data_IF_219094141173
#
_entry.id   IF_219094141173
#
_cell.length_a   1.000
_cell.length_b   1.000
_cell.length_c   1.000
_cell.angle_alpha   90.00
_cell.angle_beta   90.00
_cell.angle_gamma   90.00
#
_symmetry.space_group_name_H-M   'P 1'
#
loop_
_entity.id
_entity.type
_entity.pdbx_description
1 polymer ?
#
# COMPACT_ATOMS: atom_id res chain seq x y z
N UNK A 1 -10.92 34.99 2.33
CA UNK A 1 -10.49 35.98 3.75
C UNK A 1 -9.52 34.98 4.62
N UNK A 2 -8.52 35.61 4.46
CA UNK A 2 -6.98 34.98 5.36
C UNK A 2 -7.45 35.57 6.89
N UNK A 3 -7.36 34.37 7.69
CA UNK A 3 -7.18 34.32 9.54
C UNK A 3 -6.03 33.64 10.06
N UNK A 4 -5.77 34.15 10.84
CA UNK A 4 -4.33 33.72 11.12
C UNK A 4 -5.10 32.23 12.13
N UNK A 5 -4.06 30.95 11.87
CA UNK A 5 -4.64 29.88 12.73
C UNK A 5 -5.94 28.60 12.35
N UNK A 6 -6.54 29.55 11.25
CA UNK A 6 -7.63 29.17 10.88
C UNK A 6 -8.01 27.48 9.97
N UNK A 7 -8.90 26.25 10.58
CA UNK A 7 -9.41 25.48 10.17
C UNK A 7 -10.06 26.04 8.83
N UNK A 8 -10.08 25.51 7.42
CA UNK A 8 -10.46 25.51 6.37
C UNK A 8 -11.68 24.69 6.17
N UNK A 9 -12.85 24.94 7.11
CA UNK A 9 -14.00 23.92 6.34
C UNK A 9 -14.56 24.55 4.86
N UNK A 10 -13.68 23.41 3.88
CA UNK A 10 -14.68 24.18 2.34
C UNK A 10 -15.87 23.34 2.18
N UNK A 11 -16.56 23.89 2.81
CA UNK A 11 -18.03 23.33 3.17
C UNK A 11 -19.09 24.03 1.29
N UNK A 12 -18.71 23.65 0.09
CA UNK A 12 -18.97 24.17 -0.86
C UNK A 12 -19.16 23.14 -1.99
N UNK A 13 -19.14 22.10 -1.75
CA UNK A 13 -19.16 20.68 -2.98
C UNK A 13 -19.95 19.14 -2.52
N UNK A 14 -20.14 19.32 -0.59
CA UNK A 14 -20.40 18.25 -0.32
C UNK A 14 -19.36 17.62 0.17
N UNK A 15 -18.02 18.12 -0.23
CA UNK A 15 -16.76 17.57 0.55
C UNK A 15 -16.56 18.37 2.18
N UNK A 16 -16.02 17.49 3.12
CA UNK A 16 -16.05 18.14 4.47
C UNK A 16 -14.10 18.00 4.38
N UNK A 17 -13.50 18.80 4.78
CA UNK A 17 -12.11 19.13 5.04
C UNK A 17 -11.62 19.79 6.56
N UNK A 18 -10.18 19.69 6.60
CA UNK A 18 -9.49 20.68 7.81
C UNK A 18 -8.27 20.73 6.81
N UNK A 19 -7.55 21.47 6.83
CA UNK A 19 -6.19 21.72 5.97
C UNK A 19 -5.59 23.44 7.29
N UNK A 20 -4.79 22.71 7.10
CA UNK A 20 -3.01 23.39 8.22
C UNK A 20 -2.28 23.33 6.78
N UNK A 21 -1.13 24.08 8.14
CA UNK A 21 0.17 24.03 7.50
C UNK A 21 0.83 22.88 7.38
N UNK A 22 0.40 21.89 8.28
CA UNK A 22 0.76 20.48 8.52
C UNK A 22 0.23 19.16 7.61
N UNK A 23 -0.52 19.66 6.93
CA UNK A 23 -1.37 18.79 6.28
C UNK A 23 -2.97 19.08 6.23
N UNK A 24 -3.43 18.06 5.45
CA UNK A 24 -4.98 18.34 5.45
C UNK A 24 -5.78 17.00 5.21
N UNK A 25 -7.21 16.54 5.80
CA UNK A 25 -7.60 15.41 6.40
C UNK A 25 -9.48 16.23 5.04
N UNK A 26 -9.56 15.24 4.28
CA UNK A 26 -10.53 15.23 3.55
C UNK A 26 -11.77 14.35 3.13
N UNK A 27 -12.78 14.75 3.52
CA UNK A 27 -13.79 13.50 3.50
C UNK A 27 -14.62 13.86 2.10
N UNK A 28 -14.51 12.40 1.33
CA UNK A 28 -15.35 12.64 -0.02
C UNK A 28 -16.56 12.62 0.54
N UNK A 29 -17.79 12.83 -0.54
CA UNK A 29 -19.08 12.68 -0.32
C UNK A 29 -19.55 11.34 -0.84
N UNK A 30 -18.28 10.59 -1.39
CA UNK A 30 -18.86 8.96 -1.63
C UNK A 30 -17.95 8.61 -0.32
N UNK A 31 -17.62 8.71 0.47
CA UNK A 31 -17.57 8.55 2.33
C UNK A 31 -15.59 7.84 1.71
N UNK A 32 -15.25 8.60 0.80
CA UNK A 32 -13.91 8.20 0.82
C UNK A 32 -12.65 9.09 1.82
N UNK A 33 -12.09 8.62 2.26
CA UNK A 33 -10.89 9.31 3.65
C UNK A 33 -9.75 9.60 2.57
N UNK A 34 -9.02 10.89 2.57
CA UNK A 34 -7.89 11.23 2.59
C UNK A 34 -7.22 12.35 3.43
N UNK A 35 -5.91 11.62 3.55
CA UNK A 35 -5.02 12.72 4.80
C UNK A 35 -3.68 12.80 3.96
N UNK A 36 -3.12 13.67 3.76
CA UNK A 36 -2.06 14.48 3.29
C UNK A 36 -1.41 14.98 4.23
N UNK A 37 0.24 14.93 4.34
CA UNK A 37 1.25 15.73 5.01
C UNK A 37 2.42 15.86 3.67
N UNK A 38 3.13 16.70 4.34
CA UNK A 38 4.90 17.40 3.89
C UNK A 38 5.62 15.66 3.10
N UNK A 39 5.20 14.66 3.84
CA UNK A 39 6.12 13.63 4.13
C UNK A 39 5.01 12.37 3.66
N UNK A 40 3.87 12.64 2.81
CA UNK A 40 3.43 11.44 2.41
C UNK A 40 1.56 11.22 2.61
N UNK A 41 0.97 10.43 2.66
CA UNK A 41 0.14 10.13 2.83
C UNK A 41 -1.33 9.64 2.68
N UNK A 42 -2.14 9.08 3.06
CA UNK A 42 -3.04 7.86 3.80
C UNK A 42 -4.03 8.00 1.99
N UNK A 43 -4.74 7.39 1.70
CA UNK A 43 -6.10 7.49 1.29
C UNK A 43 -6.71 5.91 1.56
N UNK A 44 -7.96 6.34 1.83
CA UNK A 44 -8.99 5.16 2.27
C UNK A 44 -9.91 5.69 1.06
N UNK A 45 -10.42 4.51 0.19
CA UNK A 45 -11.30 4.54 -0.96
C UNK A 45 -12.53 4.29 -0.05
N UNK A 46 -13.90 4.93 -0.74
CA UNK A 46 -15.11 4.06 -0.23
C UNK A 46 -15.31 2.86 -0.32
N UNK A 47 -14.42 1.88 -0.96
CA UNK A 47 -14.94 0.94 -0.93
C UNK A 47 -14.01 -0.02 0.03
N UNK A 48 -12.77 0.93 0.68
CA UNK A 48 -11.94 -0.13 1.87
C UNK A 48 -10.75 0.12 1.64
N UNK A 49 -10.89 0.24 0.42
CA UNK A 49 -9.29 -0.14 -0.44
C UNK A 49 -7.95 1.36 0.61
N UNK A 50 -7.17 0.41 0.96
CA UNK A 50 -6.44 1.23 1.84
C UNK A 50 -4.93 2.06 0.64
N UNK A 51 -4.34 3.28 0.36
CA UNK A 51 -3.11 3.25 0.00
C UNK A 51 -2.22 3.97 0.96
N UNK A 52 -1.16 3.98 1.51
CA UNK A 52 -0.07 4.88 2.50
C UNK A 52 1.21 5.14 1.63
N UNK A 53 1.69 6.19 1.27
CA UNK A 53 2.87 6.71 0.73
C UNK A 53 3.09 7.80 1.92
N UNK A 54 5.00 7.48 2.06
CA UNK A 54 5.94 8.28 2.90
C UNK A 54 6.14 9.43 2.18
N UNK A 55 5.38 9.62 1.12
CA UNK A 55 6.30 10.95 0.16
C UNK A 55 7.38 10.58 -0.69
N UNK A 56 8.19 9.23 -0.66
CA UNK A 56 9.51 8.83 -0.99
C UNK A 56 9.21 7.59 -2.06
N UNK A 57 9.59 7.39 -2.00
CA UNK A 57 9.81 5.42 -2.81
C UNK A 57 8.61 4.50 -2.03
N UNK A 58 8.62 4.66 -0.89
CA UNK A 58 7.65 3.63 0.14
C UNK A 58 6.29 4.30 -0.19
N UNK A 59 5.80 2.22 -0.53
CA UNK A 59 3.95 2.47 -0.50
C UNK A 59 3.54 1.09 0.56
N UNK A 60 2.58 1.08 0.83
CA UNK A 60 1.45 0.57 1.09
C UNK A 60 0.14 0.14 0.14
N UNK A 61 -0.32 -0.54 -0.62
CA UNK A 61 -1.49 -0.44 -1.14
C UNK A 61 -2.55 -1.99 -0.21
N UNK A 62 -3.22 -1.49 0.21
CA UNK A 62 -4.61 -2.69 0.49
C UNK A 62 -5.60 -2.78 -0.38
N UNK A 63 -5.75 -3.53 -1.90
CA UNK A 63 -6.93 -3.79 -1.80
C UNK A 63 -8.33 -4.49 -1.39
N UNK A 64 -9.34 -4.09 -2.13
CA UNK A 64 -10.45 -4.05 -1.39
C UNK A 64 -11.10 -5.40 -1.50
N UNK A 65 -9.91 -6.62 -1.97
CA UNK A 65 -10.39 -7.95 -2.04
C UNK A 65 -9.12 -8.26 -0.77
N UNK A 66 -8.76 -7.76 -0.44
CA UNK A 66 -7.13 -7.71 0.86
C UNK A 66 -5.68 -8.50 -0.13
N UNK A 67 -5.86 -8.09 -1.45
CA UNK A 67 -4.51 -7.85 -1.63
C UNK A 67 -3.88 -6.68 -1.42
N UNK A 68 -2.23 -7.31 -1.36
CA UNK A 68 -1.38 -6.54 -0.30
C UNK A 68 -0.42 -6.13 -0.89
N UNK A 69 0.07 -4.59 -1.92
CA UNK A 69 1.01 -4.98 -2.18
C UNK A 69 2.03 -3.84 -1.60
N UNK A 70 3.44 -4.29 -1.51
CA UNK A 70 3.81 -3.47 -0.28
C UNK A 70 5.19 -3.02 -1.12
N UNK A 71 5.63 -2.13 -1.54
CA UNK A 71 7.06 -1.51 -2.05
C UNK A 71 8.14 -0.42 -1.16
N UNK A 72 9.35 -0.77 -1.50
CA UNK A 72 10.50 0.28 -0.92
C UNK A 72 11.56 0.09 -2.09
N UNK A 73 12.35 1.08 -2.04
CA UNK A 73 12.97 1.08 -3.16
C UNK A 73 14.14 -0.73 -3.59
N UNK A 74 14.32 -1.27 -2.77
CA UNK A 74 14.72 -2.31 -2.76
C UNK A 74 13.80 -3.36 -2.65
N UNK A 75 13.01 -3.70 -2.05
CA UNK A 75 11.83 -4.29 -2.02
C UNK A 75 10.43 -4.37 -2.66
N UNK A 76 9.57 -5.58 -3.40
CA UNK A 76 8.25 -5.15 -3.55
C UNK A 76 7.76 -6.91 -3.47
N UNK A 77 6.74 -6.77 -2.24
CA UNK A 77 6.02 -7.63 -1.72
C UNK A 77 4.70 -7.65 -2.34
N UNK A 78 3.99 -8.50 -2.78
CA UNK A 78 2.80 -8.62 -2.96
C UNK A 78 2.51 -9.96 -2.68
N UNK A 79 1.25 -9.38 -1.89
CA UNK A 79 0.41 -10.62 -1.70
C UNK A 79 -0.81 -10.69 -1.86
N UNK A 80 -1.82 -11.80 -2.85
CA UNK A 80 -2.84 -11.51 -3.74
C UNK A 80 -3.82 -11.98 -2.41
N UNK A 81 -5.11 -11.71 -2.98
CA UNK A 81 -6.45 -12.76 -2.34
C UNK A 81 -6.39 -13.85 -2.15
N UNK A 82 -5.65 -14.70 -2.39
CA UNK A 82 -5.79 -16.08 -2.70
C UNK A 82 -4.55 -16.45 -1.45
N UNK A 83 -3.80 -15.46 -0.76
CA UNK A 83 -2.83 -15.57 0.04
C UNK A 83 -1.44 -16.22 -0.58
N UNK A 84 -1.33 -16.40 -2.23
CA UNK A 84 -0.42 -16.48 -2.79
C UNK A 84 0.50 -14.74 -2.24
N UNK A 85 2.08 -15.39 -2.62
CA UNK A 85 3.16 -14.24 -2.26
C UNK A 85 3.98 -13.94 -2.99
N UNK A 86 4.63 -12.65 -3.86
CA UNK A 86 5.71 -12.49 -4.27
C UNK A 86 6.64 -12.21 -3.39
N UNK A 87 7.58 -11.88 -3.33
CA UNK A 87 8.90 -11.23 -2.58
C UNK A 87 10.02 -10.77 -3.86
N UNK A 88 10.25 -9.77 -4.29
CA UNK A 88 11.26 -8.96 -4.98
C UNK A 88 12.00 -8.29 -4.31
N UNK A 89 13.56 -8.87 -4.94
CA UNK A 89 14.36 -8.14 -3.93
C UNK A 89 15.55 -7.97 -5.21
N UNK A 90 16.50 -6.86 -5.14
CA UNK A 90 17.67 -6.58 -5.92
C UNK A 90 18.17 -7.93 -6.64
N UNK A 91 18.42 -8.87 -5.84
CA UNK A 91 19.16 -10.05 -5.93
C UNK A 91 18.63 -11.51 -5.57
N UNK A 92 16.90 -11.22 -5.24
CA UNK A 92 15.70 -12.94 -5.30
C UNK A 92 14.94 -12.78 -5.37
N UNK A 93 14.46 -13.42 -5.63
CA UNK A 93 13.17 -13.42 -6.04
C UNK A 93 12.63 -15.17 -4.84
N UNK A 94 11.21 -14.87 -4.07
CA UNK A 94 10.63 -15.69 -3.32
C UNK A 94 8.82 -16.12 -3.64
N UNK A 95 8.36 -16.82 -4.12
CA UNK A 95 6.76 -16.96 -4.79
C UNK A 95 6.71 -17.77 -4.20
N UNK A 96 5.46 -17.51 -3.57
CA UNK A 96 4.84 -18.92 -2.80
C UNK A 96 3.02 -18.88 -3.88
N UNK A 97 3.15 -20.19 -4.13
CA UNK A 97 1.26 -19.96 -4.80
C UNK A 97 0.68 -20.30 -3.74
N UNK A 98 -0.83 -20.09 -3.56
CA UNK A 98 -2.07 -20.43 -2.59
C UNK A 98 -1.49 -21.87 -1.92
N UNK A 99 -1.53 -23.02 -2.70
CA UNK A 99 -0.98 -23.82 -2.22
C UNK A 99 0.13 -24.11 -1.43
N UNK A 100 0.92 -23.37 -1.00
CA UNK A 100 1.95 -23.08 -0.27
C UNK A 100 3.11 -23.95 -1.13
N UNK A 101 3.12 -23.80 -2.60
CA UNK A 101 4.34 -24.20 -3.16
C UNK A 101 5.11 -23.37 -3.13
N UNK A 102 6.54 -23.34 -2.57
CA UNK A 102 7.48 -22.04 -2.75
C UNK A 102 8.75 -22.42 -4.05
N UNK A 103 9.00 -21.32 -4.61
CA UNK A 103 9.95 -21.18 -5.46
C UNK A 103 10.94 -20.09 -5.02
N UNK A 104 12.37 -20.56 -4.78
CA UNK A 104 13.02 -19.36 -4.33
C UNK A 104 14.21 -19.59 -5.39
N UNK A 105 14.87 -18.42 -5.74
CA UNK A 105 15.77 -17.88 -6.89
C UNK A 105 16.66 -17.01 -6.36
N UNK A 106 18.08 -17.16 -5.64
CA UNK A 106 18.95 -16.29 -5.36
C UNK A 106 20.40 -16.28 -5.55
N UNK A 107 20.87 -15.58 -6.61
CA UNK A 107 22.13 -15.64 -6.91
C UNK A 107 22.30 -17.13 -7.48
N UNK A 108 22.08 -16.97 -8.10
CA UNK A 108 21.49 -17.63 -9.62
C UNK A 108 21.32 -19.42 -9.42
N UNK A 109 20.84 -20.01 -8.05
CA UNK A 109 20.48 -21.15 -7.57
C UNK A 109 18.83 -21.11 -7.67
N UNK A 110 18.47 -21.63 -7.87
CA UNK A 110 16.66 -22.27 -7.56
C UNK A 110 16.47 -23.21 -6.71
N UNK A 111 15.56 -23.05 -5.47
CA UNK A 111 15.24 -23.91 -4.63
C UNK A 111 13.48 -24.54 -4.88
N UNK A 112 12.66 -25.15 -4.95
CA UNK A 112 11.70 -25.29 -5.10
C UNK A 112 11.08 -26.08 -3.95
N UNK A 113 10.14 -25.89 -3.02
CA UNK A 113 9.38 -26.91 -2.05
C UNK A 113 8.14 -26.71 -2.57
N UNK A 114 7.91 -27.97 -2.23
CA UNK A 114 6.37 -28.66 -3.32
C UNK A 114 6.17 -29.78 -2.67
N UNK A 115 4.71 -29.77 -1.49
CA UNK A 115 4.08 -31.32 -1.28
C UNK A 115 5.45 -31.94 0.11
N UNK A 116 6.01 -30.63 0.87
CA UNK A 116 7.20 -31.29 1.54
C UNK A 116 8.30 -31.59 1.18
N UNK A 117 8.47 -31.71 -0.24
CA UNK A 117 9.94 -32.28 -0.87
C UNK A 117 10.60 -31.14 -1.59
N UNK A 118 12.00 -31.09 -1.45
CA UNK A 118 12.75 -29.89 -2.08
C UNK A 118 13.91 -30.38 -2.80
N UNK A 119 13.33 -29.80 -4.00
CA UNK A 119 14.46 -29.61 -4.93
C UNK A 119 14.93 -28.39 -6.14
N UNK A 120 16.42 -28.87 -6.28
CA UNK A 120 17.29 -27.69 -6.82
C UNK A 120 17.46 -27.25 -8.19
#
# INVERSE_FOLDING_TARGET
>A
MVISGMIVLQGCSGQTGVTTKDGSINVGKDGSVGVQTPNGSVNVSKDGGVNVNDGGANSVKVGTDGAVDVKTPDTKVKTNSSGATNVETNNATVKTDASGATNINAGGQNVKVDGGKVSF
#
